data_IF_217858918132
#
_entry.id   IF_217858918132
#
_cell.length_a   1.000
_cell.length_b   1.000
_cell.length_c   1.000
_cell.angle_alpha   90.00
_cell.angle_beta   90.00
_cell.angle_gamma   90.00
#
_symmetry.space_group_name_H-M   'P 1'
#
loop_
_entity.id
_entity.type
_entity.pdbx_description
1 polymer ?
#
# COMPACT_ATOMS: atom_id res chain seq x y z
N UNK A 1 -8.22 -24.99 0.43
CA UNK A 1 -7.75 -24.08 1.47
C UNK A 1 -8.24 -22.83 1.70
N UNK A 2 -9.11 -22.18 2.96
CA UNK A 2 -9.32 -20.94 2.92
C UNK A 2 -8.47 -20.22 2.82
N UNK A 3 -8.41 -18.72 1.93
CA UNK A 3 -7.59 -17.92 2.37
C UNK A 3 -7.62 -16.92 3.28
N UNK A 4 -5.97 -17.08 3.82
CA UNK A 4 -5.93 -16.04 4.65
C UNK A 4 -5.43 -14.05 4.59
N UNK A 5 -6.08 -13.72 4.94
CA UNK A 5 -5.81 -12.19 4.36
C UNK A 5 -5.11 -11.30 5.39
N UNK A 6 -3.93 -10.65 5.15
CA UNK A 6 -3.52 -9.87 5.99
C UNK A 6 -4.29 -8.08 6.09
N UNK A 7 -4.35 -7.64 7.31
CA UNK A 7 -4.79 -6.31 7.36
C UNK A 7 -3.76 -5.22 7.67
N UNK A 8 -3.46 -4.59 6.70
CA UNK A 8 -2.57 -3.57 7.08
C UNK A 8 -2.60 -2.26 7.17
N UNK A 9 -2.46 -1.39 8.29
CA UNK A 9 -2.32 -0.41 8.73
C UNK A 9 -1.60 0.49 7.35
N UNK A 10 -2.30 1.37 6.95
CA UNK A 10 -1.04 1.89 5.78
C UNK A 10 -1.65 3.62 6.68
N UNK A 11 -0.12 4.40 6.52
CA UNK A 11 -0.18 5.47 7.44
C UNK A 11 0.55 6.62 6.50
N UNK A 12 -0.04 7.53 5.77
CA UNK A 12 -0.12 8.86 4.73
C UNK A 12 0.86 9.65 5.76
N UNK A 13 2.01 10.01 5.04
CA UNK A 13 2.72 11.22 5.85
C UNK A 13 2.77 12.71 5.06
N UNK A 14 3.01 13.42 5.65
CA UNK A 14 3.80 14.73 4.74
C UNK A 14 4.48 15.09 6.49
N UNK A 15 5.42 15.35 5.92
CA UNK A 15 6.82 16.17 7.29
C UNK A 15 7.00 15.23 8.21
N UNK A 16 6.04 15.70 9.30
CA UNK A 16 5.91 14.80 10.55
C UNK A 16 4.64 14.18 10.81
N UNK A 17 3.86 14.59 9.92
CA UNK A 17 2.11 14.55 10.50
C UNK A 17 1.92 13.19 9.44
N UNK A 18 1.07 12.68 10.51
CA UNK A 18 0.00 11.50 9.55
C UNK A 18 -0.95 12.55 9.36
N UNK A 19 -1.50 12.16 8.02
CA UNK A 19 -2.16 12.93 6.92
C UNK A 19 -3.13 11.87 6.03
N UNK A 20 -4.54 12.52 6.19
CA UNK A 20 -5.58 11.96 4.98
C UNK A 20 -6.23 12.71 3.95
N UNK A 21 -6.00 12.34 2.92
CA UNK A 21 -7.12 12.65 1.82
C UNK A 21 -8.39 12.24 1.46
N UNK A 22 -8.97 13.04 0.13
CA UNK A 22 -9.69 12.16 -0.56
C UNK A 22 -9.01 11.80 -2.25
N UNK A 23 -9.31 10.79 -2.57
CA UNK A 23 -8.31 10.59 -4.27
C UNK A 23 -7.03 11.21 -3.89
N UNK A 24 -6.35 10.84 -2.99
CA UNK A 24 -5.14 12.00 -2.44
C UNK A 24 -4.72 12.97 -2.83
N UNK A 25 -5.84 13.65 -2.51
CA UNK A 25 -6.11 15.42 -2.14
C UNK A 25 -7.13 15.85 -1.28
N UNK A 26 -6.52 16.92 -1.13
CA UNK A 26 -7.21 17.91 0.11
C UNK A 26 -6.71 17.41 1.75
N UNK A 27 -5.22 16.96 1.71
CA UNK A 27 -4.65 16.85 3.16
C UNK A 27 -4.84 17.24 4.06
N UNK A 28 -5.99 16.54 4.77
CA UNK A 28 -5.84 17.10 6.59
C UNK A 28 -5.32 16.27 7.61
N UNK A 29 -4.30 16.84 8.14
CA UNK A 29 -3.86 16.41 9.41
C UNK A 29 -3.93 15.75 10.74
N UNK A 30 -4.25 14.63 10.46
CA UNK A 30 -4.77 13.79 12.05
C UNK A 30 -4.13 13.57 13.37
N UNK A 31 -2.50 13.86 12.89
CA UNK A 31 -1.67 13.36 14.02
C UNK A 31 -0.33 12.95 14.35
N UNK A 32 -0.13 12.30 15.02
CA UNK A 32 1.43 11.49 14.99
C UNK A 32 1.57 10.64 14.97
N UNK A 33 2.75 9.96 13.41
CA UNK A 33 1.96 8.98 12.71
C UNK A 33 2.62 7.69 13.63
N UNK A 34 3.66 7.97 14.70
CA UNK A 34 3.88 6.71 15.20
C UNK A 34 3.05 6.61 16.34
N UNK A 35 2.11 7.19 16.78
CA UNK A 35 1.52 7.26 18.12
C UNK A 35 0.35 6.25 17.49
N UNK A 36 -0.55 6.20 16.31
CA UNK A 36 -1.06 5.75 15.82
C UNK A 36 -0.35 3.68 15.14
N UNK A 37 1.05 4.43 14.90
CA UNK A 37 1.48 2.74 14.60
C UNK A 37 1.43 1.92 15.90
N UNK A 38 1.58 2.46 16.31
CA UNK A 38 1.63 1.97 17.95
C UNK A 38 0.14 1.01 19.01
N UNK A 39 -1.00 2.30 18.48
CA UNK A 39 -2.38 2.36 18.77
C UNK A 39 -3.06 0.51 17.97
N UNK A 40 -2.18 0.66 16.57
CA UNK A 40 -2.84 -0.17 15.83
C UNK A 40 -2.34 -1.69 16.05
N UNK A 41 -0.74 -1.36 16.41
CA UNK A 41 -0.12 -2.45 16.64
C UNK A 41 -0.46 -3.77 18.04
N UNK A 42 -0.83 -2.56 18.65
CA UNK A 42 -1.60 -2.92 19.96
C UNK A 42 -2.73 -3.57 19.70
N UNK A 43 -3.42 -3.40 18.95
CA UNK A 43 -5.15 -3.70 18.60
C UNK A 43 -4.41 -4.80 17.56
N UNK A 44 -3.83 -5.12 16.99
CA UNK A 44 -3.03 -6.39 16.38
C UNK A 44 -3.52 -6.50 15.00
N UNK A 45 -3.09 -5.18 14.17
CA UNK A 45 -2.87 -4.85 12.59
C UNK A 45 -1.79 -6.10 12.41
N UNK A 46 -1.73 -6.42 10.86
CA UNK A 46 -0.49 -7.54 10.56
C UNK A 46 0.86 -7.00 10.14
N UNK A 47 0.94 -5.68 9.10
CA UNK A 47 2.11 -5.04 8.79
C UNK A 47 1.36 -3.55 9.04
N UNK A 48 2.32 -2.62 9.16
CA UNK A 48 2.45 -1.31 8.86
C UNK A 48 2.90 -0.98 7.70
N UNK A 49 2.29 0.21 6.55
CA UNK A 49 2.54 0.74 5.46
C UNK A 49 2.90 1.78 5.66
N UNK A 50 3.71 2.64 5.54
CA UNK A 50 4.19 4.59 5.94
C UNK A 50 4.49 4.66 4.43
N UNK A 51 3.85 5.58 3.96
CA UNK A 51 3.81 6.41 2.16
C UNK A 51 4.25 7.94 2.28
N UNK A 52 5.30 8.33 2.24
CA UNK A 52 5.45 9.67 2.19
C UNK A 52 4.71 10.21 0.90
N UNK A 53 3.55 11.00 1.20
CA UNK A 53 2.68 11.53 0.13
C UNK A 53 3.36 12.66 -0.90
N UNK A 54 4.48 13.61 -0.26
CA UNK A 54 4.82 14.54 -0.52
C UNK A 54 6.25 14.73 -1.14
N UNK A 55 6.87 13.25 -1.14
CA UNK A 55 7.90 12.63 -1.30
C UNK A 55 8.99 12.84 -2.66
N UNK A 56 7.97 12.80 -3.63
CA UNK A 56 8.30 12.86 -5.02
C UNK A 56 8.62 14.10 -5.24
N UNK A 57 7.44 15.14 -5.44
CA UNK A 57 7.65 15.89 -5.58
C UNK A 57 8.49 17.27 -4.70
N UNK A 58 8.94 16.96 -3.65
CA UNK A 58 10.16 17.86 -3.06
C UNK A 58 11.52 17.02 -2.98
N UNK A 59 11.60 16.16 -3.46
CA UNK A 59 13.12 15.53 -3.71
C UNK A 59 13.70 15.08 -1.84
N UNK A 60 12.58 14.94 -1.10
CA UNK A 60 12.54 14.66 0.10
C UNK A 60 12.40 13.31 0.88
N UNK A 61 13.37 12.49 1.57
CA UNK A 61 12.52 11.54 2.07
C UNK A 61 12.93 11.87 3.77
N UNK A 62 11.46 11.76 4.57
CA UNK A 62 11.80 12.30 5.59
C UNK A 62 11.53 10.75 7.07
N UNK A 63 10.70 10.14 6.41
CA UNK A 63 10.28 8.65 6.88
C UNK A 63 11.52 8.42 7.57
N UNK A 64 13.05 8.54 7.68
CA UNK A 64 13.86 7.55 8.32
C UNK A 64 13.93 7.49 9.79
N UNK A 65 13.39 8.91 10.64
CA UNK A 65 13.22 9.02 11.83
C UNK A 65 12.04 8.22 12.46
N UNK A 66 10.96 8.75 11.34
CA UNK A 66 9.55 7.98 11.73
C UNK A 66 9.43 6.34 11.89
N UNK A 67 10.53 5.74 10.97
CA UNK A 67 10.43 4.50 10.97
C UNK A 67 11.44 3.84 12.29
N UNK A 68 12.74 4.60 12.42
CA UNK A 68 13.27 4.30 13.07
C UNK A 68 12.81 3.95 15.15
N UNK A 69 11.93 5.31 15.17
CA UNK A 69 10.50 5.15 16.33
C UNK A 69 10.16 3.70 16.29
N UNK A 70 9.09 3.58 15.07
CA UNK A 70 8.23 2.79 15.55
C UNK A 70 8.92 1.58 15.35
N UNK A 71 10.04 0.88 14.81
CA UNK A 71 10.85 -0.26 14.97
C UNK A 71 11.02 -0.49 16.06
N UNK A 72 11.29 0.60 17.39
CA UNK A 72 11.64 0.31 18.46
C UNK A 72 10.11 -0.34 19.98
N UNK A 73 9.34 0.00 19.04
CA UNK A 73 8.35 -0.59 19.74
C UNK A 73 6.72 -1.38 19.29
N UNK A 74 7.42 -1.58 17.92
CA UNK A 74 6.17 -2.34 16.87
C UNK A 74 7.57 -3.29 16.53
N UNK A 75 7.05 -4.76 16.76
CA UNK A 75 7.10 -5.90 16.18
C UNK A 75 6.25 -6.36 14.91
N UNK A 76 6.07 -5.75 14.19
CA UNK A 76 5.26 -6.87 12.75
C UNK A 76 6.23 -5.96 11.80
N UNK A 77 6.01 -6.81 10.72
CA UNK A 77 6.79 -5.98 9.30
C UNK A 77 6.10 -4.40 9.06
N UNK A 78 7.23 -3.64 8.69
CA UNK A 78 6.94 -2.45 8.36
C UNK A 78 7.41 -2.03 6.60
N UNK A 79 6.64 -2.08 5.80
CA UNK A 79 6.55 -1.51 4.34
C UNK A 79 6.60 0.03 4.55
N UNK A 80 7.63 1.09 3.46
CA UNK A 80 8.25 1.98 3.47
C UNK A 80 8.01 2.48 2.13
N UNK A 81 7.70 3.79 1.43
CA UNK A 81 6.95 4.00 0.46
C UNK A 81 7.06 5.83 0.28
N UNK A 82 7.64 5.96 -0.95
CA UNK A 82 7.35 7.80 -1.41
C UNK A 82 9.05 8.04 -1.21
N UNK A 83 9.33 8.29 -2.19
CA UNK A 83 10.65 8.98 -2.68
C UNK A 83 11.49 8.10 -2.91
N UNK A 84 11.76 6.85 -3.11
CA UNK A 84 12.66 5.97 -3.23
C UNK A 84 13.42 6.24 -4.84
N UNK A 85 14.31 6.09 -4.77
CA UNK A 85 14.80 6.32 -6.59
C UNK A 85 15.64 6.00 -6.92
N UNK A 86 16.62 5.34 -5.96
CA UNK A 86 18.06 3.91 -6.10
C UNK A 86 18.00 3.20 -4.81
N UNK A 87 18.77 2.55 -5.18
CA UNK A 87 19.13 1.08 -4.74
C UNK A 87 19.74 1.44 -3.04
N UNK A 88 20.15 2.60 -3.25
CA UNK A 88 20.86 3.65 -1.83
C UNK A 88 19.88 3.86 -1.22
N UNK A 89 18.59 4.31 -1.10
CA UNK A 89 17.72 4.85 -0.66
C UNK A 89 16.75 3.60 0.01
N UNK A 90 16.66 2.98 -0.77
CA UNK A 90 16.03 1.30 -0.01
C UNK A 90 16.98 1.14 1.08
N UNK A 91 18.38 0.81 0.34
CA UNK A 91 18.76 0.06 1.32
C UNK A 91 19.33 1.44 2.75
N UNK A 92 19.41 2.62 2.77
CA UNK A 92 18.85 3.74 3.83
C UNK A 92 17.72 3.02 4.44
N UNK A 93 16.13 2.99 3.87
CA UNK A 93 15.30 2.73 4.61
C UNK A 93 15.12 1.28 5.16
N UNK A 94 15.89 0.29 4.76
CA UNK A 94 15.90 -1.04 5.44
C UNK A 94 16.64 -0.58 6.52
N UNK A 95 17.90 -0.24 6.49
CA UNK A 95 18.84 0.33 7.62
C UNK A 95 18.46 1.04 9.28
N UNK A 96 17.08 1.46 8.52
CA UNK A 96 16.15 1.94 9.37
C UNK A 96 15.74 1.25 10.33
N UNK A 97 15.00 0.13 9.82
CA UNK A 97 14.08 -1.02 10.31
C UNK A 97 13.02 -1.29 9.56
N UNK A 98 12.98 -0.84 8.24
CA UNK A 98 12.07 -1.02 7.38
C UNK A 98 12.41 -2.34 6.58
N UNK A 99 11.09 -3.46 6.52
CA UNK A 99 11.13 -4.69 6.02
C UNK A 99 11.55 -4.69 4.52
N UNK A 100 10.41 -3.92 3.92
CA UNK A 100 9.93 -3.65 2.80
C UNK A 100 10.13 -2.18 1.82
N UNK A 101 10.71 -2.09 0.84
CA UNK A 101 10.43 -0.49 0.30
C UNK A 101 9.70 -0.80 -1.08
N UNK A 102 8.04 0.40 -0.99
CA UNK A 102 7.09 0.18 -1.82
C UNK A 102 7.23 1.68 -3.02
N UNK A 103 8.16 1.63 -3.86
CA UNK A 103 8.11 2.61 -5.64
C UNK A 103 7.32 2.34 -6.29
N UNK A 104 6.78 3.46 -6.72
CA UNK A 104 5.70 3.76 -7.73
C UNK A 104 6.25 4.64 -9.21
N UNK A 105 6.98 6.27 -8.32
CA UNK A 105 7.30 6.92 -9.45
C UNK A 105 9.14 6.54 -10.23
N UNK A 106 9.92 6.19 -9.88
CA UNK A 106 10.67 5.98 -9.62
C UNK A 106 10.93 5.00 -10.40
N UNK A 107 10.09 3.30 -10.49
CA UNK A 107 9.82 2.34 -11.11
C UNK A 107 9.22 2.34 -12.58
N UNK A 108 8.12 3.41 -12.29
CA UNK A 108 7.44 3.85 -14.20
C UNK A 108 8.67 5.13 -14.86
N UNK A 109 9.62 5.84 -13.86
CA UNK A 109 10.38 6.65 -15.04
C UNK A 109 11.65 5.47 -15.12
N UNK A 110 11.97 4.55 -14.48
CA UNK A 110 12.95 3.60 -14.57
C UNK A 110 13.05 2.24 -14.05
N UNK A 111 12.14 1.30 -14.60
CA UNK A 111 11.58 0.23 -14.97
C UNK A 111 12.81 -0.66 -14.19
N UNK A 112 14.29 -0.22 -14.61
CA UNK A 112 15.32 -1.46 -14.29
C UNK A 112 15.47 -0.92 -12.80
N UNK A 113 15.06 -0.73 -11.76
CA UNK A 113 15.58 0.15 -10.73
C UNK A 113 14.50 -1.02 -9.76
N UNK A 114 13.31 -1.83 -10.68
CA UNK A 114 12.97 -3.29 -9.71
C UNK A 114 13.34 -4.30 -10.03
N UNK A 115 13.93 -4.40 -11.30
CA UNK A 115 15.75 -5.50 -10.73
C UNK A 115 16.63 -5.33 -9.97
N UNK A 116 17.32 -3.81 -10.35
CA UNK A 116 18.49 -3.36 -8.89
C UNK A 116 18.42 -3.74 -8.00
N UNK A 117 17.10 -3.25 -7.28
CA UNK A 117 16.31 -3.55 -6.17
C UNK A 117 16.38 -5.14 -5.31
N UNK A 118 15.29 -5.77 -6.47
CA UNK A 118 15.34 -7.39 -6.29
C UNK A 118 16.65 -7.71 -6.10
N UNK A 119 17.69 -7.68 -7.05
CA UNK A 119 18.98 -8.38 -6.81
C UNK A 119 19.81 -8.30 -5.57
N UNK A 120 19.88 -6.61 -5.21
CA UNK A 120 20.30 -6.24 -3.78
C UNK A 120 20.04 -6.67 -2.65
N UNK A 121 18.63 -7.02 -2.51
CA UNK A 121 17.87 -7.12 -1.35
C UNK A 121 16.81 -8.60 -1.44
N UNK A 122 16.59 -8.87 -2.46
CA UNK A 122 15.97 -10.15 -2.58
C UNK A 122 14.45 -9.65 -3.15
N UNK A 123 13.91 -10.42 -3.97
CA UNK A 123 12.73 -9.75 -4.17
C UNK A 123 11.32 -9.33 -3.33
N UNK A 124 11.63 -10.32 -2.05
CA UNK A 124 10.62 -10.00 -1.02
C UNK A 124 10.48 -8.63 -0.56
N UNK A 125 11.80 -7.88 -0.33
CA UNK A 125 12.05 -6.08 -0.04
C UNK A 125 11.50 -5.61 -1.25
N UNK A 126 11.17 -5.71 -2.64
CA UNK A 126 10.56 -4.80 -3.70
C UNK A 126 9.14 -5.02 -3.87
N UNK A 127 8.53 -4.02 -2.85
CA UNK A 127 7.52 -3.97 -3.70
C UNK A 127 6.72 -2.92 -4.95
N UNK A 128 5.82 -3.53 -5.45
CA UNK A 128 6.11 -2.41 -6.63
C UNK A 128 4.58 -1.77 -6.43
N UNK A 129 4.49 -0.09 -6.22
CA UNK A 129 3.76 0.45 -5.87
C UNK A 129 2.66 0.93 -7.36
N UNK A 130 1.35 0.59 -7.65
CA UNK A 130 0.19 0.97 -8.64
C UNK A 130 -0.35 1.73 -8.37
N UNK A 131 -0.77 2.98 -8.77
CA UNK A 131 -1.66 3.77 -8.73
C UNK A 131 -2.77 4.04 -9.71
N UNK A 132 -3.70 3.13 -9.46
CA UNK A 132 -4.85 3.06 -10.53
C UNK A 132 -5.75 3.96 -11.06
N UNK A 133 -5.65 4.52 -12.02
CA UNK A 133 -7.34 5.56 -12.46
C UNK A 133 -7.99 4.62 -13.58
N UNK A 134 -9.38 4.79 -13.29
CA UNK A 134 -9.84 4.32 -14.69
C UNK A 134 -10.47 5.38 -15.29
N UNK A 135 -9.58 4.76 -16.50
CA UNK A 135 -9.75 5.41 -17.93
C UNK A 135 -11.14 5.02 -18.86
N UNK A 136 -11.85 6.38 -19.23
CA UNK A 136 -12.52 6.28 -20.29
C UNK A 136 -12.46 6.10 -21.81
N UNK A 137 -11.08 6.60 -21.77
CA UNK A 137 -10.41 6.81 -23.49
C UNK A 137 -8.92 6.38 -23.05
N UNK A 138 -8.64 4.88 -22.42
CA UNK A 138 -7.47 4.08 -22.35
C UNK A 138 -8.33 2.58 -22.63
N UNK A 139 -7.34 1.94 -23.76
CA UNK A 139 -7.96 0.77 -24.25
C UNK A 139 -8.15 -0.18 -23.29
N UNK A 140 -7.21 -0.18 -21.82
CA UNK A 140 -7.24 -0.90 -20.85
C UNK A 140 -8.26 -0.34 -20.39
N UNK A 141 -8.75 -0.71 -19.29
CA UNK A 141 -9.97 -0.14 -18.00
C UNK A 141 -8.98 0.47 -17.12
N UNK A 142 -7.69 0.82 -16.81
CA UNK A 142 -6.59 1.10 -15.89
C UNK A 142 -5.93 1.96 -16.45
N UNK A 143 -5.41 2.85 -15.92
CA UNK A 143 -4.01 3.79 -16.75
C UNK A 143 -3.43 3.74 -15.21
N UNK A 144 -2.05 2.95 -15.08
CA UNK A 144 -1.22 3.32 -13.95
C UNK A 144 -0.53 5.02 -13.82
N UNK A 145 -0.83 5.47 -12.68
CA UNK A 145 -0.27 6.34 -12.45
C UNK A 145 0.46 7.06 -11.71
N UNK A 146 1.72 8.02 -11.39
CA UNK A 146 2.51 8.24 -10.49
C UNK A 146 2.40 9.58 -10.15
N UNK A 147 3.52 10.04 -9.55
CA UNK A 147 3.11 11.43 -8.67
C UNK A 147 2.54 11.47 -8.14
N UNK A 148 2.03 11.27 -6.86
CA UNK A 148 1.29 10.70 -6.04
C UNK A 148 -0.04 10.52 -7.14
N UNK A 149 -1.02 9.96 -7.85
CA UNK A 149 -1.63 9.98 -9.27
C UNK A 149 -2.02 11.23 -9.65
N UNK A 150 -1.03 11.67 -9.95
CA UNK A 150 -1.27 13.37 -10.78
C UNK A 150 -1.02 13.20 -12.40
N UNK A 151 -0.26 12.25 -12.14
CA UNK A 151 0.41 11.70 -13.77
C UNK A 151 0.43 10.70 -14.22
N UNK A 152 0.35 10.85 -15.83
CA UNK A 152 0.19 9.68 -16.68
C UNK A 152 0.90 8.83 -16.74
N UNK A 153 1.23 8.07 -16.88
CA UNK A 153 2.02 6.62 -17.31
C UNK A 153 2.70 6.88 -18.79
N UNK A 154 0.95 6.51 -19.29
CA UNK A 154 1.30 5.75 -20.72
C UNK A 154 1.28 3.75 -20.03
N UNK A 155 1.01 3.20 -19.27
CA UNK A 155 1.18 2.41 -19.00
C UNK A 155 -0.54 1.30 -18.59
N UNK A 156 -0.66 0.67 -19.22
CA UNK A 156 -2.05 -0.71 -18.76
C UNK A 156 -1.86 -0.66 -17.58
N UNK A 157 -2.90 -0.86 -15.90
CA UNK A 157 -2.69 -1.57 -14.98
C UNK A 157 -2.14 -3.09 -14.99
N UNK A 158 -2.39 -3.14 -15.25
CA UNK A 158 -2.41 -4.93 -15.67
C UNK A 158 -0.94 -5.70 -16.07
N UNK A 159 -0.71 -4.74 -17.35
CA UNK A 159 0.98 -4.85 -18.12
C UNK A 159 1.82 -4.87 -17.68
N UNK A 160 1.62 -3.45 -16.80
CA UNK A 160 2.49 -3.45 -15.40
C UNK A 160 2.69 -3.67 -14.90
N UNK A 161 1.63 -4.44 -13.88
CA UNK A 161 1.38 -5.59 -12.90
C UNK A 161 2.18 -6.29 -13.28
N UNK A 162 2.16 -7.03 -14.70
CA UNK A 162 2.86 -8.51 -15.06
C UNK A 162 4.62 -8.20 -15.50
N UNK A 163 4.51 -6.52 -16.24
CA UNK A 163 6.39 -6.32 -16.33
C UNK A 163 6.96 -6.33 -15.01
N UNK A 164 6.20 -5.25 -13.94
CA UNK A 164 6.97 -5.33 -12.29
C UNK A 164 7.08 -6.51 -12.02
N UNK A 165 6.80 -7.64 -11.98
CA UNK A 165 7.12 -9.33 -11.57
C UNK A 165 7.30 -9.28 -12.37
N UNK A 166 7.86 -9.58 -13.35
CA UNK A 166 9.05 -10.21 -14.24
C UNK A 166 10.16 -9.43 -14.55
N UNK A 167 10.48 -8.26 -13.77
CA UNK A 167 11.41 -7.59 -13.57
C UNK A 167 11.89 -7.59 -11.76
N UNK A 168 11.12 -8.44 -11.33
CA UNK A 168 11.82 -8.69 -9.57
C UNK A 168 11.27 -8.56 -8.64
N UNK A 169 9.92 -7.93 -9.03
CA UNK A 169 8.69 -7.18 -7.87
C UNK A 169 8.47 -8.58 -7.18
N UNK A 170 8.33 -8.94 -5.88
CA UNK A 170 7.94 -9.94 -4.95
C UNK A 170 6.77 -9.34 -4.35
N UNK A 171 6.31 -8.31 -4.43
CA UNK A 171 4.82 -8.43 -4.30
C UNK A 171 4.18 -6.88 -4.83
N UNK A 172 3.02 -6.53 -5.29
CA UNK A 172 2.11 -5.52 -5.47
C UNK A 172 1.68 -4.49 -4.28
N UNK A 173 1.75 -3.61 -4.41
CA UNK A 173 0.41 -2.38 -3.66
C UNK A 173 -0.31 -1.98 -4.74
N UNK A 174 -1.57 -2.30 -4.30
CA UNK A 174 -2.22 -1.89 -5.95
C UNK A 174 -3.41 -0.63 -5.01
N UNK A 175 -3.40 0.62 -5.36
CA UNK A 175 -4.25 1.66 -4.72
C UNK A 175 -5.24 1.75 -5.83
N UNK A 176 -6.64 1.78 -5.69
CA UNK A 176 -7.46 2.31 -6.50
C UNK A 176 -7.35 3.70 -6.06
N UNK A 177 -6.87 4.46 -7.44
CA UNK A 177 -6.83 6.13 -6.56
C UNK A 177 -8.46 6.58 -6.71
N UNK A 178 -9.27 6.49 -7.44
CA UNK A 178 -10.58 6.73 -7.80
C UNK A 178 -11.73 6.66 -6.16
N UNK A 179 -11.03 5.19 -5.68
CA UNK A 179 -12.02 5.01 -4.48
C UNK A 179 -10.93 5.67 -3.46
N UNK A 180 -9.95 5.77 -3.32
CA UNK A 180 -9.09 6.40 -1.98
C UNK A 180 -9.78 7.46 -1.35
N UNK A 181 -9.85 7.11 0.12
CA UNK A 181 -10.28 7.95 0.98
C UNK A 181 -12.07 8.19 0.62
N UNK A 182 -12.60 7.70 -0.22
CA UNK A 182 -14.22 7.40 -0.15
C UNK A 182 -14.88 6.93 0.53
N UNK A 183 -14.39 5.75 1.45
CA UNK A 183 -14.67 4.23 2.28
C UNK A 183 -16.64 3.97 1.77
N UNK A 184 -16.39 4.03 0.30
CA UNK A 184 -17.79 3.43 -0.02
C UNK A 184 -17.33 1.78 -1.27
N UNK A 185 -16.30 1.32 -0.22
CA UNK A 185 -16.04 -0.12 -1.28
C UNK A 185 -14.97 0.04 -2.07
N UNK A 186 -14.35 -1.35 -2.54
CA UNK A 186 -12.91 -1.82 -3.27
C UNK A 186 -13.04 -1.77 -4.50
N UNK A 187 -12.36 -1.36 -5.42
CA UNK A 187 -12.62 -1.66 -7.23
C UNK A 187 -12.64 -3.19 -7.24
N UNK A 188 -13.22 -3.86 -6.67
CA UNK A 188 -13.28 -5.56 -7.09
C UNK A 188 -13.00 -5.80 -8.37
N UNK A 189 -13.56 -4.99 -9.62
CA UNK A 189 -13.37 -5.26 -10.64
C UNK A 189 -11.43 -5.47 -11.28
N UNK A 190 -10.86 -4.07 -10.77
CA UNK A 190 -9.20 -3.93 -10.93
C UNK A 190 -9.02 -4.98 -10.13
N UNK A 191 -8.82 -5.39 -8.97
CA UNK A 191 -8.69 -6.60 -7.76
C UNK A 191 -8.34 -7.90 -8.65
N UNK A 192 -9.64 -8.15 -8.94
CA UNK A 192 -9.64 -9.26 -9.78
C UNK A 192 -8.71 -9.13 -11.05
N UNK A 193 -8.58 -8.40 -11.79
CA UNK A 193 -7.98 -8.21 -12.82
C UNK A 193 -6.33 -8.16 -12.77
N UNK A 194 -6.01 -7.70 -11.65
CA UNK A 194 -4.69 -7.69 -11.21
C UNK A 194 -4.04 -9.21 -10.14
N UNK A 195 -5.10 -9.28 -9.61
CA UNK A 195 -4.45 -10.79 -8.76
C UNK A 195 -4.63 -11.68 -9.90
N UNK A 196 -4.98 -12.36 -10.94
CA UNK A 196 -5.73 -13.33 -12.08
C UNK A 196 -3.91 -13.09 -12.62
N UNK A 197 -3.73 -12.15 -13.07
CA UNK A 197 -2.62 -11.59 -14.16
C UNK A 197 -1.37 -11.86 -13.54
N UNK A 198 -0.95 -11.94 -12.15
CA UNK A 198 0.49 -12.08 -11.47
C UNK A 198 0.54 -13.24 -10.62
N UNK A 199 1.27 -14.02 -10.53
CA UNK A 199 1.61 -15.02 -9.36
C UNK A 199 2.71 -14.29 -7.76
N UNK A 200 2.56 -13.12 -7.68
CA UNK A 200 2.71 -12.67 -6.79
C UNK A 200 2.05 -11.59 -5.64
N UNK A 201 1.93 -11.85 -3.94
CA UNK A 201 1.08 -11.45 -3.34
C UNK A 201 0.76 -9.85 -3.84
N UNK A 202 -0.67 -9.55 -3.62
CA UNK A 202 -1.55 -8.67 -3.96
C UNK A 202 -1.99 -7.93 -2.95
N UNK A 203 -1.47 -6.53 -2.52
CA UNK A 203 -2.19 -6.02 -1.45
C UNK A 203 -2.64 -4.92 -2.03
N UNK A 204 -4.31 -4.97 -1.56
CA UNK A 204 -5.50 -4.01 -2.10
C UNK A 204 -5.43 -2.78 -1.23
N UNK A 205 -5.70 -1.24 -2.02
CA UNK A 205 -6.23 -0.33 -1.30
C UNK A 205 -6.86 0.63 -2.00
N UNK A 206 -7.69 1.28 -0.98
CA UNK A 206 -8.16 2.26 -1.63
C UNK A 206 -9.94 1.83 -1.55
N UNK A 207 -10.84 2.93 -0.89
CA UNK A 207 -12.39 2.29 -1.19
C UNK A 207 -12.91 1.79 0.59
N UNK A 208 -12.09 0.64 1.18
CA UNK A 208 -12.28 0.18 2.38
C UNK A 208 -13.44 0.91 3.44
N UNK A 209 -14.31 1.19 3.77
CA UNK A 209 -14.86 1.78 5.09
C UNK A 209 -15.96 1.05 5.98
N UNK A 210 -15.86 -0.83 5.47
CA UNK A 210 -16.17 -1.80 6.67
C UNK A 210 -15.35 -3.24 6.76
N UNK A 211 -15.76 -3.98 7.35
CA UNK A 211 -15.26 -5.37 7.19
C UNK A 211 -15.57 -6.15 6.08
N UNK A 212 -16.59 -5.83 6.03
CA UNK A 212 -17.53 -6.35 4.27
C UNK A 212 -16.79 -6.38 3.15
N UNK A 213 -16.12 -4.80 2.97
CA UNK A 213 -15.42 -4.51 1.56
C UNK A 213 -13.75 -5.45 1.56
N UNK A 214 -13.66 -6.35 2.86
CA UNK A 214 -12.27 -6.81 2.80
C UNK A 214 -12.53 -7.95 2.86
N UNK A 215 -13.78 -8.60 3.20
CA UNK A 215 -14.31 -9.94 2.88
C UNK A 215 -14.19 -10.17 1.13
N UNK A 216 -14.86 -8.69 0.56
CA UNK A 216 -14.92 -8.85 -0.97
C UNK A 216 -13.89 -8.44 -1.42
N UNK A 217 -12.99 -7.95 -1.24
CA UNK A 217 -11.65 -8.07 -1.72
C UNK A 217 -10.37 -9.03 -1.58
N UNK A 218 -10.93 -10.02 -0.72
CA UNK A 218 -10.41 -11.30 -0.52
C UNK A 218 -11.02 -12.37 -1.14
N UNK A 219 -12.26 -12.05 -1.60
CA UNK A 219 -13.04 -13.30 -2.51
C UNK A 219 -12.65 -12.43 -4.00
N UNK A 220 -12.46 -11.23 -4.10
CA UNK A 220 -11.43 -11.04 -5.58
C UNK A 220 -10.65 -11.59 -5.70
N UNK A 221 -9.51 -11.82 -4.93
CA UNK A 221 -8.27 -12.23 -4.81
C UNK A 221 -7.22 -12.04 -4.07
N UNK A 222 -7.55 -10.85 -3.19
CA UNK A 222 -6.21 -10.17 -2.47
C UNK A 222 -6.15 -10.59 -1.53
N UNK A 223 -4.27 -10.65 -1.45
CA UNK A 223 -3.87 -11.49 -0.55
C UNK A 223 -3.57 -10.98 0.86
N UNK A 224 -3.80 -9.17 0.75
CA UNK A 224 -3.80 -8.39 1.85
C UNK A 224 -4.87 -6.90 1.42
N UNK A 225 -5.25 -6.41 2.32
CA UNK A 225 -6.10 -5.17 2.36
C UNK A 225 -5.21 -4.22 3.49
N UNK A 226 -5.04 -2.65 2.66
CA UNK A 226 -4.36 -1.46 3.78
C UNK A 226 -5.56 -0.57 3.74
N UNK A 227 -5.68 -0.34 4.84
CA UNK A 227 -6.73 -0.42 5.38
C UNK A 227 -6.09 1.44 6.09
N UNK A 228 -6.53 2.22 5.79
CA UNK A 228 -6.64 3.70 6.04
C UNK A 228 -7.59 4.63 6.60
N UNK A 229 -8.63 5.42 6.06
CA UNK A 229 -9.82 5.91 6.82
C UNK A 229 -10.90 6.01 7.72
N UNK A 230 -10.47 4.07 7.36
CA UNK A 230 -11.62 3.64 8.52
C UNK A 230 -11.11 3.56 9.87
N UNK A 231 -9.67 3.34 9.83
CA UNK A 231 -8.91 3.38 10.47
C UNK A 231 -8.84 4.42 11.42
N UNK A 232 -8.41 5.79 11.07
CA UNK A 232 -8.10 6.67 11.38
C UNK A 232 -9.19 7.71 11.83
N UNK A 233 -10.63 7.49 10.74
CA UNK A 233 -11.29 7.91 11.48
C UNK A 233 -12.29 7.38 12.21
N UNK A 234 -11.82 6.48 13.44
CA UNK A 234 -12.11 5.52 13.98
C UNK A 234 -13.94 4.84 13.72
N UNK A 235 -13.79 4.53 12.56
CA UNK A 235 -15.49 4.01 11.89
C UNK A 235 -15.17 2.40 12.24
N UNK A 236 -14.12 2.07 12.31
CA UNK A 236 -13.86 0.75 12.74
C UNK A 236 -12.80 0.24 13.55
N UNK A 237 -12.49 -0.38 14.56
CA UNK A 237 -11.39 -0.54 14.73
C UNK A 237 -10.81 -1.98 14.52
N UNK A 238 -9.27 -1.97 14.29
CA UNK A 238 -8.77 -3.04 14.07
C UNK A 238 -9.42 -4.97 14.30
N UNK A 239 -10.17 -4.59 15.88
CA UNK A 239 -10.27 -6.04 15.86
C UNK A 239 -11.74 -5.86 15.65
N UNK A 240 -12.69 -4.86 15.26
CA UNK A 240 -13.94 -5.62 14.76
C UNK A 240 -13.72 -5.68 13.23
N UNK A 241 -12.97 -4.62 12.88
CA UNK A 241 -12.63 -5.36 11.52
C UNK A 241 -12.16 -6.58 11.63
N UNK A 242 -11.41 -7.17 11.79
CA UNK A 242 -11.15 -8.88 12.15
C UNK A 242 -12.51 -9.63 12.31
N UNK A 243 -13.14 -9.09 13.69
CA UNK A 243 -14.38 -10.04 13.15
C UNK A 243 -15.35 -9.95 12.07
N UNK A 244 -15.24 -8.83 11.97
CA UNK A 244 -16.36 -9.02 10.56
C UNK A 244 -15.95 -10.07 9.90
N UNK A 245 -14.82 -9.67 9.05
CA UNK A 245 -13.96 -10.39 8.27
C UNK A 245 -13.81 -12.19 8.48
N UNK A 246 -14.04 -12.55 10.01
CA UNK A 246 -14.32 -13.78 10.07
C UNK A 246 -15.65 -14.41 9.81
N UNK A 247 -16.68 -13.60 10.44
CA UNK A 247 -17.79 -13.71 9.94
C UNK A 247 -18.40 -13.65 8.47
N UNK A 248 -17.25 -13.18 8.00
CA UNK A 248 -17.53 -13.50 6.10
C UNK A 248 -17.30 -14.31 5.89
N UNK A 249 -16.48 -15.40 6.24
CA UNK A 249 -15.81 -16.65 6.36
C UNK A 249 -14.32 -16.46 5.82
N UNK A 250 -13.75 -15.22 5.85
CA UNK A 250 -12.39 -15.25 5.53
C UNK A 250 -10.86 -15.40 6.53
N UNK A 251 -10.39 -16.19 6.94
CA UNK A 251 -9.30 -16.57 7.85
C UNK A 251 -8.18 -15.01 7.62
N UNK A 252 -8.45 -14.57 8.63
CA UNK A 252 -7.22 -13.38 9.02
C UNK A 252 -6.30 -14.01 10.56
N UNK A 253 -5.57 -13.22 11.08
CA UNK A 253 -4.52 -13.87 11.89
C UNK A 253 -5.29 -13.28 13.19
N UNK A 254 -4.94 -14.28 14.35
CA UNK A 254 -5.70 -14.37 15.51
C UNK A 254 -4.45 -13.38 16.65
N UNK A 255 -4.65 -12.23 17.36
CA UNK A 255 -4.01 -11.55 18.21
C UNK A 255 -3.77 -12.69 19.43
#
# INVERSE_FOLDING_TARGET
MSKKIRLIARLDVKDTNLVKGIQLEGLRKLGDPNACAKEYYEAGIDELLYIDIVASLYNRNNLSDIVRKTVDDVYIPVCVGGGLRSVEDVRHILSMGADKAAINTAAIKRPELITEVAEAFGSQCMVLSIQAKRSRTWPGKWEAYYDNGRAHSGYDVVEWAKRGVALGAGEILLTSVDNEGLQQGMDLELIEAVTKAVNVPVICGGGVGCGDDIVDAANAGADAVACAAVLHYKKETVTELKEDIRAGGVEVRQV
#
